data_IF_521183273307
#
_entry.id   IF_521183273307
#
_cell.length_a   1.000
_cell.length_b   1.000
_cell.length_c   1.000
_cell.angle_alpha   90.00
_cell.angle_beta   90.00
_cell.angle_gamma   90.00
#
_symmetry.space_group_name_H-M   'P 1'
#
loop_
_entity.id
_entity.type
_entity.pdbx_description
1 polymer ?
#
# COMPACT_ATOMS: atom_id res chain seq x y z
N UNK A 1 -9.97 -16.82 -9.30
CA UNK A 1 -10.48 -18.73 -10.12
C UNK A 1 -9.75 -18.31 -11.77
N UNK A 2 -10.26 -17.81 -12.61
CA UNK A 2 -9.50 -17.91 -13.93
C UNK A 2 -8.23 -17.87 -14.24
N UNK A 3 -7.61 -16.91 -13.42
CA UNK A 3 -5.99 -17.61 -13.19
C UNK A 3 -5.57 -18.99 -12.93
N UNK A 4 -6.14 -19.43 -11.60
CA UNK A 4 -5.60 -20.07 -11.24
C UNK A 4 -5.88 -21.50 -11.99
N UNK A 5 -7.08 -21.72 -13.50
CA UNK A 5 -7.50 -22.89 -14.27
C UNK A 5 -6.61 -22.91 -15.06
N UNK A 6 -6.12 -21.72 -15.71
CA UNK A 6 -4.68 -21.92 -16.36
C UNK A 6 -3.63 -22.05 -16.45
N UNK A 7 -2.79 -21.87 -14.93
CA UNK A 7 -1.67 -22.83 -14.51
C UNK A 7 -2.08 -23.81 -13.45
N UNK A 8 -1.81 -24.96 -14.14
CA UNK A 8 -1.17 -26.38 -13.49
C UNK A 8 0.10 -26.79 -13.74
N UNK A 9 0.10 -27.81 -12.97
CA UNK A 9 1.29 -28.95 -12.76
C UNK A 9 1.69 -29.20 -13.94
N UNK A 10 2.69 -29.77 -14.39
CA UNK A 10 2.97 -30.03 -15.93
C UNK A 10 2.83 -29.85 -17.28
N UNK A 11 2.42 -27.95 -17.02
CA UNK A 11 2.79 -27.41 -18.44
C UNK A 11 4.32 -27.09 -18.72
N UNK A 12 4.28 -27.43 -20.26
CA UNK A 12 5.37 -26.64 -21.06
C UNK A 12 5.96 -25.33 -20.95
N UNK A 13 5.02 -24.70 -20.90
CA UNK A 13 5.46 -22.99 -20.56
C UNK A 13 4.36 -22.28 -19.90
N UNK A 14 4.34 -21.66 -18.64
CA UNK A 14 3.67 -20.52 -17.89
C UNK A 14 3.21 -19.70 -18.90
N UNK A 15 1.80 -19.53 -18.05
CA UNK A 15 0.32 -19.12 -18.79
C UNK A 15 1.71 -17.29 -18.83
N UNK A 16 0.50 -17.05 -20.42
CA UNK A 16 0.67 -15.55 -19.91
C UNK A 16 -0.28 -14.73 -19.66
N UNK A 17 -0.54 -13.82 -19.04
CA UNK A 17 -1.99 -13.28 -18.57
C UNK A 17 -1.52 -11.74 -19.15
N UNK A 18 -2.34 -11.01 -19.97
CA UNK A 18 -2.91 -9.45 -20.41
C UNK A 18 -4.12 -8.84 -19.49
N UNK A 19 -4.04 -8.04 -18.96
CA UNK A 19 -5.06 -7.14 -18.20
C UNK A 19 -5.30 -6.08 -19.10
N UNK A 20 -6.34 -5.53 -19.65
CA UNK A 20 -6.77 -4.88 -20.78
C UNK A 20 -6.90 -3.67 -19.89
N UNK A 21 -6.36 -2.61 -19.39
CA UNK A 21 -7.42 -1.17 -18.78
C UNK A 21 -7.20 -0.17 -19.81
N UNK A 22 -8.26 0.99 -19.55
CA UNK A 22 -8.55 2.32 -20.47
C UNK A 22 -7.71 3.41 -19.72
N UNK A 23 -7.73 4.51 -20.45
CA UNK A 23 -7.07 5.43 -19.52
C UNK A 23 -8.21 6.30 -18.67
N UNK A 24 -9.20 5.28 -18.25
CA UNK A 24 -10.56 5.72 -17.23
C UNK A 24 -10.19 5.40 -16.00
N UNK A 25 -9.48 6.12 -15.46
CA UNK A 25 -9.07 6.15 -13.91
C UNK A 25 -9.59 5.45 -13.31
N UNK A 26 -11.26 5.17 -13.07
CA UNK A 26 -12.32 5.09 -12.52
C UNK A 26 -12.67 3.07 -12.56
N UNK A 27 -11.28 2.76 -14.10
CA UNK A 27 -10.99 1.44 -13.64
C UNK A 27 -10.04 0.77 -12.71
N UNK A 28 -9.18 1.78 -11.70
CA UNK A 28 -8.36 1.52 -11.06
C UNK A 28 -9.15 0.89 -9.60
N UNK A 29 -10.63 1.06 -9.60
CA UNK A 29 -11.41 0.15 -8.34
C UNK A 29 -11.33 -1.56 -8.84
N UNK A 30 -11.56 -1.85 -10.29
CA UNK A 30 -11.18 -3.18 -10.80
C UNK A 30 -9.62 -3.88 -10.42
N UNK A 31 -8.77 -3.34 -10.97
CA UNK A 31 -7.47 -3.59 -10.77
C UNK A 31 -7.63 -3.41 -8.88
N UNK A 32 -7.87 -2.68 -8.23
CA UNK A 32 -7.81 -2.90 -6.42
C UNK A 32 -8.36 -3.81 -6.34
N UNK A 33 -9.35 -4.23 -6.61
CA UNK A 33 -10.23 -5.53 -6.53
C UNK A 33 -9.38 -7.08 -6.61
N UNK A 34 -8.59 -6.77 -7.85
CA UNK A 34 -7.79 -8.20 -8.00
C UNK A 34 -6.54 -7.61 -7.60
N UNK A 35 -5.98 -6.62 -6.79
CA UNK A 35 -4.90 -6.58 -5.91
C UNK A 35 -4.89 -6.86 -4.61
N UNK A 36 -6.02 -6.22 -3.87
CA UNK A 36 -6.50 -7.11 -2.93
C UNK A 36 -6.89 -8.71 -2.48
N UNK A 37 -7.28 -9.30 -3.21
CA UNK A 37 -7.75 -10.54 -3.75
C UNK A 37 -5.97 -10.91 -3.47
N UNK A 38 -5.00 -10.55 -4.75
CA UNK A 38 -3.57 -11.25 -4.59
C UNK A 38 -3.09 -11.17 -3.48
N UNK A 39 -3.17 -9.88 -3.04
CA UNK A 39 -2.39 -9.70 -1.63
C UNK A 39 -2.94 -10.55 -0.27
N UNK A 40 -4.11 -11.00 -0.08
CA UNK A 40 -4.99 -10.99 1.04
C UNK A 40 -4.34 -12.95 0.41
N UNK A 41 -3.87 -13.46 -0.81
CA UNK A 41 -3.41 -14.50 -1.03
C UNK A 41 -1.80 -14.48 -0.58
N UNK A 42 -1.73 -13.37 0.03
CA UNK A 42 0.06 -13.48 -0.09
C UNK A 42 0.84 -13.50 -1.53
N UNK A 43 -0.06 -13.80 -2.42
CA UNK A 43 1.13 -13.64 -4.03
C UNK A 43 1.53 -12.19 -3.86
N UNK A 44 1.21 -10.92 -3.75
CA UNK A 44 2.00 -9.82 -3.71
C UNK A 44 2.73 -9.59 -2.45
N UNK A 45 3.02 -9.99 -1.52
CA UNK A 45 3.83 -9.53 -0.46
C UNK A 45 4.42 -10.60 0.43
N UNK A 46 3.57 -11.76 0.57
CA UNK A 46 4.60 -12.95 1.16
C UNK A 46 5.89 -13.66 -0.13
N UNK A 47 6.86 -12.90 -0.70
CA UNK A 47 7.96 -13.90 -0.76
C UNK A 47 8.06 -14.23 -2.30
N UNK A 48 7.00 -14.05 -2.97
CA UNK A 48 7.92 -14.03 -4.75
C UNK A 48 8.12 -13.33 -5.67
N UNK A 49 8.88 -12.12 -4.72
CA UNK A 49 9.20 -10.67 -5.77
C UNK A 49 9.54 -10.89 -6.86
N UNK A 50 10.43 -12.08 -6.98
CA UNK A 50 10.84 -12.69 -8.12
C UNK A 50 10.21 -13.43 -9.21
N UNK A 51 9.07 -13.94 -8.75
CA UNK A 51 8.35 -14.99 -9.67
C UNK A 51 6.93 -14.10 -9.94
N UNK A 52 6.43 -13.72 -9.09
CA UNK A 52 5.17 -13.12 -9.21
C UNK A 52 4.86 -11.91 -10.04
N UNK A 53 4.25 -12.43 -11.10
CA UNK A 53 4.02 -11.54 -12.34
C UNK A 53 4.72 -10.20 -12.63
N UNK A 54 5.87 -9.86 -12.59
CA UNK A 54 6.11 -9.07 -13.73
C UNK A 54 5.88 -7.66 -13.34
N UNK A 55 5.86 -7.18 -12.60
CA UNK A 55 4.37 -5.80 -12.42
C UNK A 55 3.46 -5.76 -12.63
N UNK A 56 2.46 -6.89 -12.67
CA UNK A 56 1.14 -6.59 -13.41
C UNK A 56 -0.14 -6.00 -12.32
N UNK A 57 0.47 -6.37 -10.83
CA UNK A 57 -0.08 -5.53 -9.77
C UNK A 57 0.78 -5.08 -8.61
N UNK A 58 0.84 -4.12 -8.62
CA UNK A 58 1.48 -3.81 -7.21
C UNK A 58 0.88 -3.69 -5.94
N UNK A 59 1.46 -3.10 -4.80
CA UNK A 59 0.88 -3.14 -3.86
C UNK A 59 -0.01 -1.75 -3.84
N UNK A 60 0.16 -0.82 -4.53
CA UNK A 60 0.41 0.64 -4.59
C UNK A 60 -1.08 0.36 -5.20
N UNK A 61 -1.58 -0.61 -6.31
CA UNK A 61 -2.99 -1.30 -6.98
C UNK A 61 -3.71 -1.23 -6.14
N UNK A 62 -3.69 -1.67 -4.33
CA UNK A 62 -4.61 -2.01 -3.38
C UNK A 62 -5.01 -0.71 -2.93
N UNK A 63 -5.96 0.36 -3.40
CA UNK A 63 -7.03 1.21 -2.90
C UNK A 63 -7.68 0.83 -1.37
N UNK A 64 -7.51 -0.32 -1.25
CA UNK A 64 -8.13 -0.58 0.38
C UNK A 64 -7.17 -0.73 1.48
N UNK A 65 -6.14 -0.47 1.11
CA UNK A 65 -4.97 -0.57 2.34
C UNK A 65 -5.53 0.66 3.76
N UNK A 66 -4.75 0.45 4.79
CA UNK A 66 -4.97 1.28 5.88
C UNK A 66 -4.65 3.50 5.79
N UNK A 67 -3.60 3.03 4.43
CA UNK A 67 -2.98 4.46 3.99
C UNK A 67 -4.02 5.09 2.93
N UNK A 68 -4.87 4.56 2.13
CA UNK A 68 -5.48 4.60 1.44
C UNK A 68 -6.97 5.25 2.24
N UNK A 69 -7.50 4.27 2.81
CA UNK A 69 -8.35 4.90 4.03
C UNK A 69 -8.33 6.22 4.51
N UNK A 70 -6.79 6.47 4.95
CA UNK A 70 -6.72 7.52 5.87
C UNK A 70 -6.16 8.54 4.62
N UNK A 71 -5.99 8.52 3.42
CA UNK A 71 -5.97 9.30 2.75
C UNK A 71 -7.15 10.34 1.73
N UNK A 72 -8.05 8.94 2.25
CA UNK A 72 -9.86 9.09 1.77
C UNK A 72 -10.14 10.17 2.73
N UNK A 73 -9.99 9.68 4.00
CA UNK A 73 -10.41 10.38 5.19
C UNK A 73 -9.91 12.05 5.22
N UNK A 74 -8.88 12.16 4.46
CA UNK A 74 -8.01 13.24 4.57
C UNK A 74 -8.72 13.94 3.41
N UNK A 75 -8.64 13.48 1.82
CA UNK A 75 -9.98 14.00 0.89
C UNK A 75 -10.82 14.52 1.10
N UNK A 76 -11.95 13.73 2.03
CA UNK A 76 -13.25 14.25 2.27
C UNK A 76 -13.09 15.46 3.24
N UNK A 77 -12.17 15.83 4.21
CA UNK A 77 -12.11 16.29 5.41
C UNK A 77 -11.66 18.18 4.22
N UNK A 78 -11.02 17.97 3.23
CA UNK A 78 -10.91 19.17 2.19
C UNK A 78 -11.63 19.19 1.13
N UNK A 79 -12.27 18.52 0.66
CA UNK A 79 -13.79 18.32 0.06
C UNK A 79 -15.03 19.17 1.08
N UNK A 80 -14.90 18.75 2.13
CA UNK A 80 -15.99 19.76 2.94
C UNK A 80 -15.87 21.09 3.44
N UNK A 81 -13.82 21.42 4.02
CA UNK A 81 -13.78 22.72 3.71
C UNK A 81 -13.47 23.46 2.61
N UNK A 82 -13.94 23.18 1.29
CA UNK A 82 -13.46 23.70 0.02
C UNK A 82 -11.91 23.61 -0.23
N UNK A 83 -10.94 22.81 -0.28
CA UNK A 83 -9.66 23.12 -0.67
C UNK A 83 -9.30 21.97 -0.87
N UNK A 84 -9.78 21.10 -1.57
CA UNK A 84 -10.16 20.14 -3.02
C UNK A 84 -9.47 20.84 -3.98
N UNK A 85 -8.75 20.02 -4.68
CA UNK A 85 -8.25 20.28 -6.02
C UNK A 85 -9.19 20.03 -7.47
N UNK A 86 -9.66 18.94 -6.84
CA UNK A 86 -10.16 18.28 -8.65
C UNK A 86 -11.46 18.64 -8.39
N UNK A 87 -12.48 18.86 -7.35
CA UNK A 87 -14.05 19.47 -8.02
C UNK A 87 -14.53 19.76 -6.46
N UNK A 88 -15.54 21.10 -5.64
CA UNK A 88 -16.03 21.59 -5.27
C UNK A 88 -16.60 20.29 -4.92
N UNK A 89 -17.49 20.86 -3.04
CA UNK A 89 -18.57 19.55 -2.59
C UNK A 89 -19.55 19.53 -3.44
N UNK A 90 -20.21 20.65 -3.51
CA UNK A 90 -21.66 20.44 -4.19
C UNK A 90 -21.74 19.27 -5.23
N UNK A 91 -20.62 20.16 -5.92
CA UNK A 91 -20.47 19.10 -7.48
C UNK A 91 -20.18 17.95 -6.54
N UNK A 92 -19.33 17.42 -6.13
CA UNK A 92 -18.90 15.70 -5.61
C UNK A 92 -20.15 14.98 -4.97
N UNK A 93 -21.16 16.08 -4.53
CA UNK A 93 -22.19 15.58 -3.96
C UNK A 93 -23.28 14.66 -4.60
N UNK A 94 -23.84 15.95 -6.06
CA UNK A 94 -24.27 15.93 -6.94
C UNK A 94 -24.47 15.08 -7.89
N UNK A 95 -23.02 14.50 -8.00
CA UNK A 95 -23.35 13.35 -9.01
C UNK A 95 -22.65 11.86 -8.30
N UNK A 96 -22.00 12.34 -6.71
CA UNK A 96 -22.00 11.00 -6.11
C UNK A 96 -23.01 10.57 -5.02
N UNK A 97 -23.58 11.78 -4.83
CA UNK A 97 -24.43 11.08 -3.94
C UNK A 97 -23.77 10.37 -2.75
N UNK A 98 -23.11 11.05 -2.23
CA UNK A 98 -22.22 11.01 -1.16
C UNK A 98 -22.33 12.45 0.02
N UNK A 99 -22.62 12.60 0.86
CA UNK A 99 -22.99 13.29 1.77
C UNK A 99 -21.31 12.76 2.83
N UNK A 100 -20.87 14.02 3.14
CA UNK A 100 -20.02 14.02 4.11
C UNK A 100 -19.69 15.03 4.98
N UNK A 101 -21.18 16.00 5.12
CA UNK A 101 -21.36 16.95 6.33
C UNK A 101 -22.84 16.83 6.71
N UNK A 102 -23.11 17.51 7.92
CA UNK A 102 -24.37 17.45 8.46
C UNK A 102 -25.12 18.90 8.16
N UNK A 103 -26.23 18.69 8.65
CA UNK A 103 -27.26 20.34 7.90
C UNK A 103 -26.37 21.57 8.52
N UNK A 104 -25.25 21.34 9.92
CA UNK A 104 -24.79 22.51 10.49
C UNK A 104 -23.33 22.96 9.87
N UNK A 105 -23.11 21.83 8.79
CA UNK A 105 -22.10 21.98 7.84
C UNK A 105 -20.93 21.30 8.66
N UNK A 106 -20.79 20.29 9.52
CA UNK A 106 -20.53 19.33 9.99
C UNK A 106 -19.40 18.29 9.65
N UNK A 107 -18.53 17.93 9.34
CA UNK A 107 -18.25 16.47 9.07
C UNK A 107 -18.74 15.57 10.07
N UNK A 108 -19.31 14.27 9.06
CA UNK A 108 -19.94 13.65 9.67
C UNK A 108 -18.94 12.62 10.27
N UNK A 109 -18.80 11.94 11.41
CA UNK A 109 -18.40 11.23 12.00
C UNK A 109 -17.76 9.75 11.65
N UNK A 110 -19.26 9.31 10.46
CA UNK A 110 -19.40 7.79 10.00
C UNK A 110 -19.31 8.58 8.58
N UNK A 111 -17.86 8.39 7.96
CA UNK A 111 -18.06 8.96 6.51
C UNK A 111 -18.27 7.43 5.33
N UNK A 112 -18.31 7.77 4.59
CA UNK A 112 -18.43 6.81 3.49
C UNK A 112 -17.14 5.73 3.20
N UNK A 113 -17.38 4.69 3.48
CA UNK A 113 -16.00 4.14 3.12
C UNK A 113 -15.92 3.54 1.32
N UNK A 114 -14.49 3.16 1.84
CA UNK A 114 -13.81 3.33 0.22
C UNK A 114 -14.59 2.57 -0.70
N UNK A 115 -14.79 1.33 -0.53
CA UNK A 115 -15.51 1.15 -1.21
C UNK A 115 -16.89 1.42 -1.98
N UNK A 116 -17.37 2.15 -1.25
CA UNK A 116 -18.46 3.28 -1.33
C UNK A 116 -17.84 4.47 -2.51
N UNK A 117 -17.05 5.21 -1.63
CA UNK A 117 -16.71 6.03 -2.41
C UNK A 117 -15.52 5.84 -4.28
N UNK A 118 -15.21 4.45 -4.19
CA UNK A 118 -14.60 3.38 -5.07
C UNK A 118 -16.07 3.53 -6.39
N UNK A 119 -17.13 3.06 -5.45
CA UNK A 119 -18.01 2.73 -6.64
C UNK A 119 -18.90 4.18 -6.89
N UNK A 120 -18.97 5.46 -6.22
CA UNK A 120 -20.28 6.24 -6.85
C UNK A 120 -19.40 7.24 -7.25
N UNK A 121 -17.69 7.43 -7.61
CA UNK A 121 -16.78 8.03 -8.52
C UNK A 121 -16.82 8.09 -9.73
N UNK A 122 -17.47 6.66 -10.01
CA UNK A 122 -18.07 5.84 -11.23
C UNK A 122 -19.07 6.57 -12.26
N UNK A 123 -19.93 7.53 -10.96
CA UNK A 123 -21.02 8.65 -11.76
C UNK A 123 -20.28 9.65 -12.38
N UNK A 124 -19.38 9.93 -12.30
CA UNK A 124 -18.34 11.17 -12.75
C UNK A 124 -18.28 11.07 -14.35
N UNK A 125 -18.60 12.36 -15.03
CA UNK A 125 -17.63 12.27 -16.10
C UNK A 125 -16.34 11.84 -15.72
N UNK A 126 -15.83 11.47 -17.18
CA UNK A 126 -14.47 11.18 -17.16
C UNK A 126 -13.29 11.72 -16.68
N UNK A 127 -13.47 13.17 -17.60
CA UNK A 127 -12.70 13.89 -17.12
C UNK A 127 -12.20 14.76 -15.52
N UNK A 128 -13.43 14.28 -14.67
CA UNK A 128 -13.83 14.00 -13.43
C UNK A 128 -13.35 13.33 -12.79
N UNK A 129 -13.51 12.42 -13.08
CA UNK A 129 -13.24 11.37 -12.66
C UNK A 129 -11.76 10.93 -12.33
N UNK A 130 -10.57 11.83 -13.67
CA UNK A 130 -9.23 11.40 -13.76
C UNK A 130 -8.89 12.53 -12.99
N UNK A 131 -9.52 13.94 -13.13
CA UNK A 131 -8.90 14.81 -12.08
C UNK A 131 -8.93 14.09 -10.70
N UNK A 132 -10.02 13.60 -9.65
CA UNK A 132 -10.46 13.22 -8.73
C UNK A 132 -9.60 12.14 -8.41
N UNK A 133 -9.15 11.11 -9.11
CA UNK A 133 -8.25 10.25 -9.12
C UNK A 133 -6.58 10.44 -8.85
N UNK A 134 -6.10 11.35 -9.75
CA UNK A 134 -4.94 11.98 -9.60
C UNK A 134 -4.83 12.59 -8.28
N UNK A 135 -5.58 13.30 -8.01
CA UNK A 135 -5.90 13.76 -6.68
C UNK A 135 -5.85 12.52 -5.65
N UNK A 136 -6.30 11.69 -5.27
CA UNK A 136 -7.09 10.55 -4.31
C UNK A 136 -5.26 10.20 -4.59
N UNK A 137 -4.63 9.58 -5.52
CA UNK A 137 -3.46 8.57 -5.62
C UNK A 137 -2.13 9.71 -5.24
N UNK A 138 -2.14 11.16 -5.06
CA UNK A 138 -1.77 11.73 -4.78
C UNK A 138 -1.13 11.59 -3.75
N UNK A 139 -2.37 12.12 -2.69
CA UNK A 139 -2.17 11.56 -1.67
C UNK A 139 -2.21 10.59 -0.84
N UNK A 140 -2.44 9.21 -1.05
CA UNK A 140 -2.04 8.16 -1.14
C UNK A 140 -0.23 7.82 -1.08
N UNK A 141 0.16 8.47 -2.33
CA UNK A 141 1.49 8.49 -2.19
C UNK A 141 2.27 9.34 -1.12
N UNK A 142 1.34 10.37 -1.20
CA UNK A 142 2.17 11.29 0.12
C UNK A 142 2.22 10.68 1.65
N UNK A 143 1.31 10.14 2.25
CA UNK A 143 1.19 9.50 2.79
C UNK A 143 2.12 8.03 3.48
N UNK A 144 2.35 7.37 2.00
CA UNK A 144 2.72 6.48 1.84
C UNK A 144 4.78 7.11 2.57
N UNK A 145 4.73 8.24 1.91
CA UNK A 145 5.89 8.48 2.03
C UNK A 145 6.25 9.33 3.45
N UNK A 146 5.58 9.57 4.07
CA UNK A 146 5.51 9.99 5.59
C UNK A 146 5.50 9.23 6.69
N UNK A 147 4.75 7.97 5.90
CA UNK A 147 4.86 6.50 7.00
C UNK A 147 5.82 5.64 6.98
N UNK A 148 6.89 6.04 6.00
CA UNK A 148 8.06 5.62 5.30
C UNK A 148 9.01 6.15 5.97
N UNK A 149 9.34 7.44 6.10
CA UNK A 149 10.08 8.11 6.97
C UNK A 149 10.01 8.25 8.06
N UNK A 150 8.52 7.86 8.20
CA UNK A 150 8.43 7.95 10.44
C UNK A 150 8.50 6.42 10.66
N UNK A 151 9.22 5.91 9.85
CA UNK A 151 9.28 3.96 10.05
C UNK A 151 7.79 3.24 10.58
N UNK A 152 6.65 3.62 10.01
CA UNK A 152 5.30 2.95 10.47
C UNK A 152 4.83 2.50 9.47
N UNK A 153 5.68 2.70 8.06
CA UNK A 153 4.88 1.90 7.20
C UNK A 153 5.37 0.01 7.30
N UNK A 154 4.26 -0.53 6.89
CA UNK A 154 4.09 -1.58 7.31
C UNK A 154 4.78 -2.40 5.62
N UNK A 155 6.00 -3.05 5.72
CA UNK A 155 6.86 -3.40 4.44
C UNK A 155 6.15 -4.86 3.78
N UNK A 156 5.51 -5.30 4.74
CA UNK A 156 5.21 -6.84 5.35
C UNK A 156 6.56 -7.73 5.22
N UNK A 157 6.44 -8.42 4.63
CA UNK A 157 7.68 -9.58 4.39
C UNK A 157 9.43 -8.83 3.69
N UNK A 158 10.03 -8.61 4.72
CA UNK A 158 11.06 -7.46 4.20
C UNK A 158 12.33 -8.77 4.10
N UNK A 159 12.49 -8.79 2.63
CA UNK A 159 13.95 -9.49 2.13
C UNK A 159 15.29 -9.06 3.00
N UNK A 160 15.72 -9.80 4.35
CA UNK A 160 16.76 -9.24 5.18
C UNK A 160 17.49 -9.09 4.37
N UNK A 161 18.29 -8.62 3.76
CA UNK A 161 19.74 -7.94 2.59
C UNK A 161 21.13 -8.09 3.46
N UNK A 162 22.31 -8.67 3.78
CA UNK A 162 23.44 -8.86 4.00
C UNK A 162 24.34 -9.33 3.44
N UNK A 163 25.73 -9.26 3.57
CA UNK A 163 26.62 -9.93 3.08
C UNK A 163 27.01 -11.23 3.99
N UNK A 164 26.57 -11.44 5.59
CA UNK A 164 25.78 -12.69 6.05
C UNK A 164 24.86 -12.65 6.96
N UNK A 165 24.16 -13.46 7.07
CA UNK A 165 23.01 -13.47 7.95
C UNK A 165 23.12 -14.78 8.89
N UNK A 166 24.10 -15.17 10.12
CA UNK A 166 23.62 -15.89 10.86
C UNK A 166 23.08 -15.51 12.30
N UNK A 167 21.80 -16.98 12.34
CA UNK A 167 20.83 -17.46 13.11
C UNK A 167 21.54 -17.58 14.88
N UNK A 168 21.63 -16.43 15.28
CA UNK A 168 21.87 -16.01 16.91
C UNK A 168 20.85 -16.86 17.79
N UNK A 169 19.92 -17.01 17.92
CA UNK A 169 18.86 -17.68 19.17
C UNK A 169 17.63 -17.83 18.36
N UNK A 170 16.88 -18.95 18.68
CA UNK A 170 15.67 -19.27 18.43
C UNK A 170 15.03 -19.79 19.50
N UNK A 171 13.88 -18.55 19.65
CA UNK A 171 12.39 -19.06 21.17
C UNK A 171 11.52 -19.40 20.51
N UNK A 172 10.63 -20.70 21.09
CA UNK A 172 9.43 -21.02 20.86
C UNK A 172 8.71 -20.27 21.57
N UNK A 173 8.10 -19.44 21.27
CA UNK A 173 6.69 -18.57 21.49
C UNK A 173 5.72 -18.99 22.03
N UNK A 174 5.48 -20.02 21.06
CA UNK A 174 3.75 -20.87 21.11
C UNK A 174 4.01 -21.94 20.37
N UNK A 175 3.19 -23.25 20.75
CA UNK A 175 3.21 -24.17 19.59
C UNK A 175 1.56 -24.46 19.75
N UNK A 176 0.82 -24.40 18.57
CA UNK A 176 -0.48 -25.16 18.39
C UNK A 176 -1.02 -26.01 18.96
N UNK A 177 -2.13 -26.85 19.71
CA UNK A 177 -2.55 -28.04 20.43
C UNK A 177 -3.07 -28.44 19.07
N UNK A 178 -3.67 -27.84 18.01
CA UNK A 178 -4.10 -28.62 17.50
C UNK A 178 -3.49 -29.12 16.13
N UNK A 179 -2.44 -28.56 16.02
CA UNK A 179 -1.91 -28.52 14.36
C UNK A 179 -0.32 -29.07 14.30
N UNK A 180 0.15 -28.65 15.74
CA UNK A 180 1.51 -29.16 16.13
C UNK A 180 2.71 -27.86 15.60
N UNK A 181 1.90 -27.27 14.90
CA UNK A 181 2.72 -25.47 14.39
C UNK A 181 3.34 -24.74 15.73
N UNK A 182 4.51 -24.41 15.31
CA UNK A 182 5.27 -23.74 16.44
C UNK A 182 5.77 -22.17 15.75
N UNK A 183 5.20 -21.40 16.41
CA UNK A 183 5.52 -20.02 16.44
C UNK A 183 7.01 -19.35 17.12
N UNK A 184 7.90 -18.96 16.48
CA UNK A 184 9.05 -18.95 17.13
C UNK A 184 9.58 -17.74 17.29
N UNK A 185 10.08 -16.47 18.11
CA UNK A 185 10.91 -15.49 17.21
C UNK A 185 12.46 -16.14 17.00
N UNK A 186 13.00 -15.67 16.16
CA UNK A 186 14.12 -16.04 15.38
C UNK A 186 15.20 -14.62 15.17
N UNK A 187 16.44 -14.53 16.49
CA UNK A 187 17.09 -13.26 16.15
C UNK A 187 18.33 -13.77 15.44
N UNK A 188 18.25 -12.70 14.65
CA UNK A 188 19.57 -12.96 13.31
C UNK A 188 20.42 -11.53 13.49
N UNK A 189 22.01 -12.35 13.78
CA UNK A 189 22.65 -11.30 12.95
C UNK A 189 23.28 -10.90 11.41
N UNK A 190 22.94 -9.67 10.79
CA UNK A 190 23.38 -9.37 9.87
C UNK A 190 24.40 -8.52 9.71
N UNK A 191 25.10 -8.86 9.00
CA UNK A 191 26.14 -7.96 8.57
C UNK A 191 25.92 -7.29 7.23
N UNK A 192 25.64 -6.21 7.03
CA UNK A 192 25.28 -5.36 6.17
C UNK A 192 26.92 -4.19 6.11
N UNK A 193 27.75 -4.61 4.85
CA UNK A 193 28.52 -3.16 5.31
C UNK A 193 28.10 -2.04 4.53
N UNK A 194 27.52 -1.39 4.90
CA UNK A 194 26.55 -0.16 4.26
C UNK A 194 27.60 1.28 4.49
N UNK A 195 28.08 1.07 3.43
CA UNK A 195 29.35 2.06 2.52
C UNK A 195 28.82 3.27 3.26
N UNK A 196 29.94 3.78 4.11
CA UNK A 196 29.87 5.06 5.03
C UNK A 196 29.38 6.22 3.87
N UNK A 197 29.62 6.12 2.62
CA UNK A 197 29.47 6.99 1.32
C UNK A 197 27.83 7.21 1.44
N UNK A 198 27.50 6.19 1.75
CA UNK A 198 25.46 6.26 1.59
C UNK A 198 25.02 6.75 2.65
N UNK A 199 25.89 6.75 4.31
CA UNK A 199 25.49 8.14 5.11
C UNK A 199 25.60 9.12 4.68
N UNK A 200 27.09 9.49 4.37
CA UNK A 200 27.33 10.69 3.98
C UNK A 200 26.45 11.43 2.85
N UNK A 201 25.80 10.68 2.06
CA UNK A 201 24.93 10.87 1.05
C UNK A 201 23.40 11.73 1.73
N UNK A 202 22.70 10.81 2.28
CA UNK A 202 21.75 10.78 3.50
C UNK A 202 22.43 12.02 3.81
N UNK A 203 23.28 11.87 4.35
CA UNK A 203 23.45 13.56 5.75
C UNK A 203 23.52 14.60 4.50
N UNK A 204 23.66 14.79 3.16
CA UNK A 204 23.89 15.53 2.89
C UNK A 204 22.75 16.36 1.74
N UNK A 205 21.85 15.27 1.82
CA UNK A 205 20.85 15.42 1.26
C UNK A 205 19.98 15.90 1.96
N UNK A 206 19.83 15.56 3.34
CA UNK A 206 18.98 16.00 4.31
C UNK A 206 19.07 16.71 5.44
N UNK A 207 19.43 18.07 5.66
CA UNK A 207 20.07 18.51 7.08
C UNK A 207 19.37 18.68 7.68
N UNK A 208 18.01 17.67 8.11
CA UNK A 208 16.89 17.55 9.19
C UNK A 208 17.47 16.30 9.78
N UNK A 209 18.67 15.15 9.51
CA UNK A 209 18.99 13.77 10.00
C UNK A 209 20.21 13.85 11.01
N UNK A 210 19.79 13.72 12.00
CA UNK A 210 21.18 14.25 12.73
C UNK A 210 21.43 12.53 12.80
N UNK A 211 22.91 12.18 12.54
CA UNK A 211 23.70 11.21 12.59
C UNK A 211 23.62 10.53 14.47
N UNK A 212 22.66 8.99 14.23
CA UNK A 212 22.90 8.09 15.41
C UNK A 212 23.80 7.22 15.35
N UNK A 213 24.75 7.12 16.36
CA UNK A 213 25.84 6.07 16.26
C UNK A 213 24.55 4.81 17.24
N UNK A 214 24.63 3.85 16.36
CA UNK A 214 24.28 2.37 17.07
C UNK A 214 25.67 2.22 18.50
N UNK A 215 25.22 2.31 19.76
CA UNK A 215 26.26 2.45 20.87
C UNK A 215 26.54 1.11 20.55
N UNK A 216 26.28 -0.10 20.29
CA UNK A 216 26.61 -1.99 20.55
C UNK A 216 27.81 -1.85 19.27
N UNK A 217 27.63 -1.09 18.27
CA UNK A 217 28.25 -1.71 16.76
C UNK A 217 29.07 -0.57 16.69
N UNK A 218 29.38 0.56 17.36
CA UNK A 218 30.23 1.60 17.31
C UNK A 218 29.19 2.65 15.51
N UNK A 219 28.77 2.24 14.76
CA UNK A 219 28.06 2.63 13.40
C UNK A 219 26.98 3.72 13.64
#
# INVERSE_FOLDING_TARGET
QGLGRTHRSAQASAPFFRVCTSDVHGEKRFTSTISKRLDQLGALTKGQRETGSQGMFREEDNLETPIARSALRGYYADLAAGRAEAMGYETFTDWTALRLIDKDGVLLEELPPIQRFLNRVLALPIHMQNALFAEFMQRIADQTERARDAGTLDLGVETLRGETIKQVSVEDLWTCPQSGAVTRIIGLEVTDPVHISRADDALRNNFDKIPMVNRASGR
#
